data_IF_153931597613
#
_entry.id   IF_153931597613
#
_cell.length_a   1.000
_cell.length_b   1.000
_cell.length_c   1.000
_cell.angle_alpha   90.00
_cell.angle_beta   90.00
_cell.angle_gamma   90.00
#
_symmetry.space_group_name_H-M   'P 1'
#
loop_
_entity.id
_entity.type
_entity.pdbx_description
1 polymer ?
#
# COMPACT_ATOMS: atom_id res chain seq x y z
N UNK A 1 2.71 -3.19 9.62
CA UNK A 1 3.16 -3.81 7.94
C UNK A 1 1.65 -4.14 7.63
N UNK A 2 0.50 -4.86 8.56
CA UNK A 2 -0.94 -5.80 7.76
C UNK A 2 -1.36 -4.83 7.30
N UNK A 3 -1.71 -3.84 7.48
CA UNK A 3 -2.00 -2.57 6.82
C UNK A 3 -1.94 -2.36 5.41
N UNK A 4 -0.42 -2.34 5.01
CA UNK A 4 -0.50 -2.22 3.43
C UNK A 4 -1.19 -3.30 2.84
N UNK A 5 -0.53 -5.03 3.27
CA UNK A 5 -1.27 -5.89 2.78
C UNK A 5 -2.76 -6.03 2.57
N UNK A 6 -3.15 -5.67 3.86
CA UNK A 6 -4.96 -5.59 3.66
C UNK A 6 -5.02 -4.26 2.24
N UNK A 7 -4.47 -3.25 1.89
CA UNK A 7 -5.13 -2.44 1.47
C UNK A 7 -5.37 -2.91 0.17
N UNK A 8 -3.76 -4.00 -0.36
CA UNK A 8 -3.20 -4.68 -1.94
C UNK A 8 -4.45 -5.59 -1.85
N UNK A 9 -4.99 -6.36 -0.87
CA UNK A 9 -5.77 -7.62 -0.93
C UNK A 9 -7.12 -7.33 -1.00
N UNK A 10 -7.92 -6.17 -0.35
CA UNK A 10 -9.08 -5.47 -1.31
C UNK A 10 -8.63 -4.82 -2.53
N UNK A 11 -7.91 -4.00 -3.09
CA UNK A 11 -7.56 -3.93 -4.23
C UNK A 11 -7.08 -4.89 -4.94
N UNK A 12 -7.27 -5.84 -4.80
CA UNK A 12 -6.91 -7.68 -5.83
C UNK A 12 -8.90 -7.98 -5.61
N UNK A 13 -9.03 -8.02 -4.22
CA UNK A 13 -10.61 -8.19 -4.75
C UNK A 13 -11.87 -7.77 -5.18
N UNK A 14 -11.71 -6.20 -5.20
CA UNK A 14 -12.49 -5.60 -6.61
C UNK A 14 -11.78 -5.21 -7.80
N UNK A 15 -10.70 -5.44 -8.01
CA UNK A 15 -10.08 -5.66 -9.51
C UNK A 15 -9.71 -4.21 -9.77
N UNK A 16 -8.25 -3.56 -9.37
CA UNK A 16 -8.65 -2.39 -10.01
C UNK A 16 -8.89 -1.94 -11.35
N UNK A 17 -9.39 -1.10 -11.94
CA UNK A 17 -9.10 -0.83 -13.01
C UNK A 17 -8.52 0.63 -13.69
N UNK A 18 -7.37 0.45 -14.53
CA UNK A 18 -6.99 1.48 -14.93
C UNK A 18 -7.49 3.06 -15.04
N UNK A 19 -7.10 4.14 -14.06
CA UNK A 19 -7.78 5.35 -14.66
C UNK A 19 -7.24 6.72 -14.05
N UNK A 20 -6.27 6.88 -15.72
CA UNK A 20 -5.03 8.24 -15.42
C UNK A 20 -5.59 9.29 -14.90
N UNK A 21 -6.82 10.13 -14.19
CA UNK A 21 -6.87 11.51 -13.96
C UNK A 21 -6.88 10.26 -11.92
N UNK A 22 -7.62 9.43 -11.79
CA UNK A 22 -7.43 9.04 -10.44
C UNK A 22 -6.43 9.00 -10.26
N UNK A 23 -5.30 8.34 -10.86
CA UNK A 23 -4.06 8.40 -10.55
C UNK A 23 -3.11 9.69 -10.77
N UNK A 24 -3.28 10.76 -11.22
CA UNK A 24 -2.75 11.61 -11.22
C UNK A 24 -3.77 12.75 -10.15
N UNK A 25 -4.82 12.70 -9.45
CA UNK A 25 -5.45 13.42 -8.88
C UNK A 25 -4.61 12.36 -7.04
N UNK A 26 -4.10 10.91 -7.34
CA UNK A 26 -3.67 10.54 -6.02
C UNK A 26 -1.78 10.93 -6.26
N UNK A 27 -1.85 11.47 -7.28
CA UNK A 27 -0.34 11.78 -7.20
C UNK A 27 -0.34 13.39 -6.46
N UNK A 28 -0.86 13.84 -7.12
CA UNK A 28 -1.22 15.73 -6.12
C UNK A 28 -1.18 15.46 -5.60
N UNK A 29 -1.91 14.79 -4.78
CA UNK A 29 -2.09 14.67 -2.89
C UNK A 29 -1.01 14.63 -2.06
N UNK A 30 -0.36 13.37 -2.90
CA UNK A 30 1.06 12.95 -2.35
C UNK A 30 2.08 13.76 -2.70
N UNK A 31 2.10 14.41 -3.69
CA UNK A 31 3.04 15.50 -3.79
C UNK A 31 2.52 16.79 -2.48
N UNK A 32 1.42 17.24 -2.43
CA UNK A 32 1.27 18.42 -1.58
C UNK A 32 1.58 17.56 0.10
N UNK A 33 1.57 16.52 0.29
CA UNK A 33 2.00 16.06 1.63
C UNK A 33 3.39 15.91 1.98
N UNK A 34 4.44 15.84 0.68
CA UNK A 34 5.11 15.24 0.76
C UNK A 34 5.84 16.85 0.84
N UNK A 35 5.49 17.71 0.48
CA UNK A 35 5.79 19.44 -0.08
C UNK A 35 5.72 19.85 1.75
N UNK A 36 4.64 19.74 2.43
CA UNK A 36 3.64 20.59 3.63
C UNK A 36 4.83 19.17 4.67
N UNK A 37 5.44 18.13 4.76
CA UNK A 37 6.35 17.42 5.14
C UNK A 37 8.00 18.19 5.39
N UNK A 38 8.14 18.32 4.10
CA UNK A 38 9.13 19.29 4.20
C UNK A 38 9.16 21.19 4.97
N UNK A 39 8.44 21.53 4.62
CA UNK A 39 7.70 22.69 5.43
C UNK A 39 7.63 22.33 6.80
N UNK A 40 7.21 21.22 7.51
CA UNK A 40 7.24 21.11 8.63
C UNK A 40 8.49 20.77 9.50
N UNK A 41 9.41 20.40 8.50
CA UNK A 41 10.82 20.00 8.71
C UNK A 41 11.55 21.20 9.15
N UNK A 42 11.23 22.25 7.85
CA UNK A 42 11.96 23.29 8.11
C UNK A 42 11.27 24.27 9.46
N UNK A 43 10.24 24.20 9.37
CA UNK A 43 9.45 24.81 10.77
C UNK A 43 10.31 24.15 12.32
N UNK A 44 10.59 23.48 12.10
CA UNK A 44 11.64 22.28 13.61
C UNK A 44 12.79 22.47 13.44
N UNK A 45 13.22 23.49 12.14
CA UNK A 45 14.55 23.57 12.54
C UNK A 45 15.49 22.35 11.43
N UNK A 46 15.33 21.72 11.34
CA UNK A 46 15.74 20.29 10.65
C UNK A 46 16.08 21.15 9.03
N UNK A 47 17.32 20.78 8.73
CA UNK A 47 17.39 21.64 7.30
C UNK A 47 17.11 20.44 6.33
N UNK A 48 16.82 21.31 5.11
CA UNK A 48 15.96 20.45 4.11
C UNK A 48 16.84 20.57 2.82
N UNK A 49 17.52 19.60 2.42
CA UNK A 49 18.36 19.79 0.64
C UNK A 49 17.48 19.75 -0.27
N UNK A 50 18.46 20.00 -1.44
CA UNK A 50 18.04 20.24 -2.44
C UNK A 50 17.07 19.34 -3.49
N UNK A 51 17.96 18.26 -3.10
CA UNK A 51 17.30 16.85 -3.58
C UNK A 51 15.78 16.28 -2.42
N UNK A 52 15.75 16.42 -1.83
CA UNK A 52 14.24 16.68 -0.78
C UNK A 52 13.26 17.16 -1.35
N UNK A 53 13.89 18.47 -1.48
CA UNK A 53 12.34 19.26 -2.52
C UNK A 53 12.27 18.69 -3.85
N UNK A 54 13.18 18.08 -4.63
CA UNK A 54 12.87 17.49 -6.06
C UNK A 54 12.31 16.38 -5.34
N UNK A 55 12.56 15.41 -4.88
CA UNK A 55 11.86 13.97 -4.47
C UNK A 55 10.41 14.54 -4.08
N UNK A 56 10.25 15.70 -3.60
CA UNK A 56 8.80 15.90 -3.02
C UNK A 56 8.14 16.04 -4.10
N UNK A 57 8.40 16.62 -5.26
CA UNK A 57 7.49 16.86 -6.41
C UNK A 57 7.46 15.40 -7.51
N UNK A 58 8.24 14.58 -7.33
CA UNK A 58 8.17 12.91 -7.60
C UNK A 58 7.80 12.32 -6.84
N UNK A 59 7.12 12.03 -5.86
CA UNK A 59 7.16 11.16 -4.86
C UNK A 59 6.87 9.68 -5.06
N UNK A 60 6.70 9.33 -6.20
CA UNK A 60 6.22 7.90 -6.92
C UNK A 60 7.08 7.46 -7.76
N UNK A 61 7.85 8.26 -8.42
CA UNK A 61 9.47 7.98 -8.74
C UNK A 61 10.36 7.92 -8.57
N UNK A 62 10.74 8.93 -6.71
CA UNK A 62 11.59 8.81 -6.09
C UNK A 62 11.44 7.73 -4.90
N UNK A 63 10.80 6.99 -5.26
CA UNK A 63 10.35 5.69 -4.21
C UNK A 63 10.04 5.65 -2.27
N UNK A 64 9.39 7.14 -2.30
CA UNK A 64 9.49 7.99 -0.86
C UNK A 64 8.44 7.17 -0.34
N UNK A 65 7.43 6.94 -0.75
CA UNK A 65 6.12 5.77 -0.59
C UNK A 65 6.26 4.35 -0.89
N UNK A 66 7.07 3.45 -0.78
CA UNK A 66 7.42 2.27 -1.94
C UNK A 66 5.80 1.61 -1.93
N UNK A 67 4.94 1.64 -1.37
CA UNK A 67 3.83 1.38 -1.30
C UNK A 67 3.06 1.81 -2.51
N UNK A 68 2.72 3.22 -2.34
CA UNK A 68 2.24 3.91 -3.52
C UNK A 68 2.64 3.36 -4.84
N UNK A 69 4.32 3.53 -4.81
CA UNK A 69 4.88 3.04 -5.88
C UNK A 69 4.50 1.50 -7.08
N UNK A 70 4.26 0.62 -5.66
CA UNK A 70 4.13 -0.31 -6.09
C UNK A 70 2.34 -0.41 -6.83
N UNK A 71 1.65 0.26 -5.86
CA UNK A 71 0.12 0.30 -6.48
C UNK A 71 0.09 1.25 -7.61
N UNK A 72 0.78 1.98 -8.17
CA UNK A 72 1.00 2.76 -9.59
C UNK A 72 0.87 1.69 -10.34
N UNK A 73 2.00 1.06 -10.16
CA UNK A 73 2.80 0.45 -11.28
C UNK A 73 1.27 -1.00 -11.87
N UNK A 74 0.97 -1.91 -10.04
CA UNK A 74 -0.11 -2.40 -10.22
C UNK A 74 -1.37 -1.70 -10.88
N UNK A 75 -1.87 -0.51 -10.78
CA UNK A 75 -2.83 0.25 -11.52
C UNK A 75 -3.09 0.15 -12.77
N UNK A 76 -1.50 0.62 -13.32
CA UNK A 76 -1.47 0.64 -15.01
C UNK A 76 -1.48 -0.56 -15.52
N UNK A 77 -0.38 -2.07 -14.53
CA UNK A 77 -0.35 -3.29 -15.27
C UNK A 77 -1.87 -3.89 -14.62
N UNK A 78 -3.02 -3.25 -14.50
CA UNK A 78 -4.29 -3.95 -13.94
C UNK A 78 -5.19 -4.69 -15.24
N UNK A 79 -4.87 -4.16 -16.47
CA UNK A 79 -5.43 -4.44 -17.04
C UNK A 79 -5.07 -5.78 -18.29
N UNK A 80 -4.03 -6.07 -17.40
CA UNK A 80 -2.95 -7.48 -17.58
C UNK A 80 -3.42 -8.69 -16.74
N UNK A 81 -2.80 -8.13 -15.68
CA UNK A 81 -3.39 -8.45 -14.31
C UNK A 81 -4.97 -9.30 -13.91
N UNK A 82 -5.71 -8.02 -14.72
CA UNK A 82 -7.55 -8.93 -14.24
C UNK A 82 -7.62 -9.85 -15.26
N UNK A 83 -6.58 -10.10 -16.53
CA UNK A 83 -6.42 -11.26 -17.48
C UNK A 83 -6.08 -12.59 -17.05
N UNK A 84 -5.20 -12.34 -16.24
CA UNK A 84 -4.78 -13.52 -15.57
C UNK A 84 -5.48 -14.79 -15.41
N UNK A 85 -6.63 -14.15 -14.43
CA UNK A 85 -7.45 -15.57 -13.22
C UNK A 85 -8.71 -15.87 -14.93
N UNK A 86 -8.80 -14.77 -16.34
CA UNK A 86 -9.63 -15.35 -17.04
C UNK A 86 -9.20 -16.44 -17.73
N UNK A 87 -7.98 -16.45 -18.32
CA UNK A 87 -7.23 -17.58 -18.83
C UNK A 87 -6.66 -18.83 -18.37
N UNK A 88 -6.85 -18.88 -16.95
CA UNK A 88 -6.32 -19.58 -16.21
C UNK A 88 -7.69 -20.61 -15.46
N UNK A 89 -7.55 -21.48 -15.60
CA UNK A 89 -8.77 -22.49 -14.48
C UNK A 89 -8.25 -22.27 -13.04
N UNK A 90 -9.18 -22.04 -12.54
CA UNK A 90 -8.97 -22.40 -10.73
C UNK A 90 -8.01 -23.19 -10.35
N UNK A 91 -8.12 -24.44 -10.62
CA UNK A 91 -6.65 -25.39 -10.20
C UNK A 91 -5.66 -24.56 -10.48
N UNK A 92 -5.11 -24.36 -11.90
CA UNK A 92 -4.01 -23.83 -12.56
C UNK A 92 -3.60 -22.41 -11.43
N UNK A 93 -5.21 -21.22 -11.78
CA UNK A 93 -4.52 -19.96 -10.66
C UNK A 93 -4.24 -20.47 -9.31
N UNK A 94 -4.99 -21.20 -8.23
CA UNK A 94 -4.24 -21.71 -7.41
C UNK A 94 -3.19 -22.25 -7.23
N UNK A 95 -2.38 -23.68 -8.38
CA UNK A 95 -1.11 -23.39 -8.18
C UNK A 95 -0.53 -22.84 -8.28
N UNK A 96 -0.60 -21.74 -9.07
CA UNK A 96 0.35 -20.37 -9.12
C UNK A 96 0.35 -19.47 -8.54
N UNK A 97 -0.97 -18.99 -7.33
CA UNK A 97 -0.45 -18.57 -6.17
C UNK A 97 0.31 -19.09 -4.93
N UNK A 98 -0.03 -20.77 -5.01
CA UNK A 98 0.79 -21.18 -4.26
C UNK A 98 2.33 -21.54 -4.08
N UNK A 99 2.48 -21.97 -5.05
CA UNK A 99 4.31 -21.44 -5.91
C UNK A 99 4.30 -20.06 -5.58
N UNK A 100 3.74 -19.54 -6.06
CA UNK A 100 4.43 -17.79 -5.23
C UNK A 100 4.29 -17.31 -4.12
N UNK A 101 3.33 -18.11 -3.17
CA UNK A 101 3.50 -17.45 -1.87
C UNK A 101 4.52 -18.71 -1.27
N UNK A 102 5.26 -19.93 -1.44
CA UNK A 102 6.07 -20.96 -1.26
C UNK A 102 7.31 -19.88 -1.80
N UNK A 103 7.51 -19.00 -2.67
CA UNK A 103 9.02 -18.89 -2.64
C UNK A 103 9.01 -17.60 -2.25
N UNK A 104 7.83 -16.73 -2.54
CA UNK A 104 8.09 -15.08 -2.00
C UNK A 104 8.03 -15.20 -0.33
N UNK A 105 7.17 -15.96 0.05
CA UNK A 105 6.71 -16.05 1.55
C UNK A 105 7.26 -16.92 2.74
N UNK A 106 6.97 -18.35 2.12
CA UNK A 106 7.29 -19.33 3.04
C UNK A 106 8.95 -19.57 3.10
N UNK A 107 9.43 -19.62 1.78
CA UNK A 107 10.66 -19.38 1.88
C UNK A 107 11.68 -18.16 3.00
N UNK A 108 11.52 -16.80 2.36
CA UNK A 108 11.75 -15.92 3.08
C UNK A 108 11.80 -15.88 4.71
N UNK A 109 10.49 -16.37 5.10
CA UNK A 109 9.97 -16.88 6.43
C UNK A 109 11.04 -17.63 7.17
N UNK A 110 10.90 -18.53 6.67
CA UNK A 110 11.82 -20.18 7.78
C UNK A 110 13.02 -19.69 7.23
N UNK A 111 13.44 -19.76 5.68
CA UNK A 111 15.44 -19.96 5.29
C UNK A 111 16.00 -18.82 5.16
N UNK A 112 15.17 -17.48 6.00
CA UNK A 112 15.94 -15.75 6.00
C UNK A 112 16.34 -15.43 4.08
N UNK A 113 16.13 -16.22 3.13
CA UNK A 113 16.25 -16.30 1.78
C UNK A 113 15.43 -14.70 0.95
N UNK A 114 15.26 -13.44 1.20
CA UNK A 114 14.61 -12.74 0.54
C UNK A 114 14.82 -12.50 -1.14
N UNK A 115 14.59 -13.97 -1.90
CA UNK A 115 14.83 -13.33 -3.30
C UNK A 115 14.62 -12.31 -3.99
N UNK A 116 13.64 -11.64 -3.28
CA UNK A 116 13.15 -10.33 -4.19
C UNK A 116 13.94 -9.06 -3.76
N UNK A 117 14.73 -9.31 -1.68
CA UNK A 117 15.17 -8.02 -1.39
C UNK A 117 13.82 -7.05 -0.65
N UNK A 118 14.22 -6.29 0.14
CA UNK A 118 13.07 -5.37 0.75
C UNK A 118 11.93 -6.04 1.16
N UNK A 119 12.22 -6.83 2.24
CA UNK A 119 11.57 -8.25 3.40
C UNK A 119 9.80 -7.73 2.67
N UNK A 120 9.84 -7.87 1.29
CA UNK A 120 8.63 -8.03 0.47
C UNK A 120 8.16 -6.43 0.40
N UNK A 121 8.30 -5.39 0.14
CA UNK A 121 8.35 -4.40 0.31
C UNK A 121 8.50 -3.73 -1.47
N UNK A 122 8.17 -4.43 -1.79
CA UNK A 122 8.66 -4.64 -3.65
C UNK A 122 7.11 -5.12 -4.47
N UNK A 123 7.10 -4.58 -5.68
CA UNK A 123 6.00 -4.82 -6.59
C UNK A 123 5.31 -6.00 -6.98
N UNK A 124 6.50 -7.23 -6.96
CA UNK A 124 5.99 -8.46 -7.40
C UNK A 124 5.27 -9.14 -6.04
N UNK A 125 5.96 -8.60 -4.53
CA UNK A 125 5.11 -9.15 -3.23
C UNK A 125 3.49 -8.65 -3.63
N UNK A 126 3.55 -7.40 -3.63
CA UNK A 126 2.15 -6.52 -3.64
C UNK A 126 1.36 -7.35 -5.01
N UNK A 127 1.76 -7.34 -6.42
CA UNK A 127 0.85 -8.35 -7.25
C UNK A 127 0.46 -9.43 -6.81
N UNK A 128 1.32 -10.48 -6.19
CA UNK A 128 0.89 -11.79 -5.65
C UNK A 128 -0.44 -11.82 -4.57
N UNK A 129 0.00 -10.24 -3.23
CA UNK A 129 -1.23 -10.43 -2.95
C UNK A 129 -2.33 -9.85 -3.67
N UNK A 130 -2.05 -9.06 -4.19
CA UNK A 130 -3.42 -8.40 -5.74
C UNK A 130 -3.88 -9.26 -5.95
N UNK A 131 -3.23 -10.79 -6.43
CA UNK A 131 -3.77 -11.77 -6.66
C UNK A 131 -4.56 -12.47 -6.28
N UNK A 132 -4.38 -12.95 -4.91
CA UNK A 132 -4.86 -13.13 -3.69
C UNK A 132 -6.18 -12.53 -3.76
N UNK A 133 -6.42 -11.59 -3.89
CA UNK A 133 -7.30 -10.71 -3.65
C UNK A 133 -8.40 -11.24 -4.72
N UNK A 134 -8.17 -10.97 -5.87
CA UNK A 134 -8.57 -11.37 -7.38
C UNK A 134 -9.21 -12.96 -7.21
N UNK A 135 -8.23 -14.14 -6.59
CA UNK A 135 -8.88 -15.65 -6.46
C UNK A 135 -10.02 -15.53 -5.74
N UNK A 136 -9.88 -15.21 -4.14
CA UNK A 136 -10.89 -14.80 -3.46
C UNK A 136 -12.34 -14.30 -3.63
N UNK A 137 -12.53 -13.33 -4.69
CA UNK A 137 -13.58 -12.44 -5.34
C UNK A 137 -14.21 -13.43 -6.41
N UNK A 138 -13.19 -14.41 -7.03
CA UNK A 138 -13.92 -14.99 -8.31
C UNK A 138 -14.12 -16.59 -7.42
N UNK A 139 -13.24 -17.50 -6.85
CA UNK A 139 -13.49 -18.40 -6.59
C UNK A 139 -13.68 -19.16 -5.11
N UNK A 140 -13.78 -17.85 -3.68
CA UNK A 140 -14.31 -18.32 -3.01
C UNK A 140 -15.41 -17.04 -2.04
N UNK A 141 -16.15 -18.15 -2.67
CA UNK A 141 -17.61 -17.41 -2.41
C UNK A 141 -18.38 -17.95 -0.44
N UNK A 142 -17.39 -18.71 -0.20
CA UNK A 142 -17.98 -19.32 1.44
C UNK A 142 -17.81 -18.07 2.20
N UNK A 143 -18.98 -17.75 2.93
CA UNK A 143 -19.18 -17.46 3.82
C UNK A 143 -18.66 -18.04 5.49
N UNK A 144 -17.14 -18.00 5.61
CA UNK A 144 -16.91 -18.51 6.81
C UNK A 144 -17.53 -18.02 8.06
N UNK A 145 -17.51 -19.13 9.22
CA UNK A 145 -18.42 -18.51 10.63
C UNK A 145 -17.40 -17.25 11.07
N UNK A 146 -17.76 -15.81 11.78
CA UNK A 146 -16.53 -14.96 12.27
C UNK A 146 -16.66 -16.13 13.92
N UNK A 147 -16.94 -16.95 14.27
CA UNK A 147 -16.52 -17.51 15.27
C UNK A 147 -15.13 -18.17 15.16
N UNK A 148 -14.96 -18.70 14.40
CA UNK A 148 -13.78 -19.33 13.72
C UNK A 148 -12.39 -18.58 13.19
N UNK A 149 -12.95 -16.99 12.28
CA UNK A 149 -11.83 -16.45 12.03
C UNK A 149 -11.20 -15.83 13.10
N UNK A 150 -12.21 -15.31 14.01
CA UNK A 150 -10.82 -14.37 15.11
C UNK A 150 -10.38 -15.28 16.01
N UNK A 151 -10.70 -16.67 16.57
CA UNK A 151 -9.70 -17.03 17.30
C UNK A 151 -8.46 -17.53 16.13
N UNK A 152 -8.74 -18.02 14.64
CA UNK A 152 -7.41 -18.25 13.96
C UNK A 152 -6.35 -17.32 13.84
N UNK A 153 -7.14 -15.66 14.04
CA UNK A 153 -6.17 -14.66 13.49
C UNK A 153 -5.98 -14.49 15.09
N UNK A 154 -6.24 -14.40 16.50
CA UNK A 154 -5.94 -14.17 17.41
C UNK A 154 -4.49 -15.04 17.65
N UNK A 155 -4.70 -16.89 17.02
CA UNK A 155 -3.81 -17.66 17.27
C UNK A 155 -2.80 -17.67 16.67
N UNK A 156 -2.93 -17.43 15.25
CA UNK A 156 -1.65 -16.62 14.21
C UNK A 156 -1.12 -15.48 14.58
N UNK A 157 -1.27 -14.20 15.70
CA UNK A 157 -0.46 -13.46 16.14
C UNK A 157 -0.12 -13.74 17.23
N UNK A 158 -0.29 -14.46 17.71
CA UNK A 158 0.02 -15.27 19.40
C UNK A 158 1.56 -16.50 18.71
N UNK A 159 1.09 -17.06 18.02
CA UNK A 159 2.15 -17.99 17.29
C UNK A 159 2.93 -17.15 16.69
N UNK A 160 2.77 -15.86 15.71
CA UNK A 160 3.74 -14.94 15.51
C UNK A 160 4.95 -14.58 16.68
N UNK A 161 4.02 -13.59 17.62
CA UNK A 161 4.51 -13.35 18.78
C UNK A 161 5.82 -14.05 19.15
N UNK A 162 5.16 -15.52 19.67
CA UNK A 162 6.10 -16.91 20.26
C UNK A 162 7.10 -16.63 19.58
N UNK A 163 7.01 -17.02 18.10
CA UNK A 163 8.55 -17.75 17.24
C UNK A 163 9.18 -16.18 17.39
N UNK A 164 8.99 -14.99 17.48
CA UNK A 164 10.07 -13.41 17.60
C UNK A 164 10.41 -13.60 18.64
N UNK A 165 9.75 -14.24 19.67
CA UNK A 165 9.88 -14.12 21.11
C UNK A 165 10.92 -14.98 21.41
N UNK A 166 11.10 -16.09 20.57
CA UNK A 166 11.66 -17.20 21.21
C UNK A 166 12.79 -17.07 19.81
N UNK A 167 13.36 -16.45 18.68
CA UNK A 167 14.21 -16.43 17.97
C UNK A 167 15.16 -15.47 18.73
N UNK A 168 14.34 -14.18 19.15
CA UNK A 168 15.19 -13.03 20.50
C UNK A 168 15.87 -13.81 21.62
N UNK A 169 15.43 -14.86 21.61
CA UNK A 169 15.64 -15.04 23.24
C UNK A 169 17.13 -16.02 22.52
N UNK A 170 17.23 -16.47 21.63
CA UNK A 170 17.81 -17.63 21.13
C UNK A 170 19.39 -16.94 20.45
N UNK A 171 18.56 -15.61 19.61
CA UNK A 171 19.90 -15.07 18.75
C UNK A 171 20.26 -14.10 18.97
N UNK A 172 19.47 -13.18 19.80
CA UNK A 172 19.53 -11.48 20.06
C UNK A 172 19.41 -10.67 18.55
N UNK A 173 18.13 -11.88 17.89
CA UNK A 173 17.64 -11.29 16.57
C UNK A 173 16.23 -11.05 16.73
N UNK A 174 15.72 -9.61 15.45
CA UNK A 174 14.33 -9.99 15.67
C UNK A 174 13.78 -9.53 14.54
N UNK A 175 12.32 -9.47 13.94
CA UNK A 175 12.17 -9.14 12.54
C UNK A 175 12.29 -10.04 11.56
N UNK A 176 12.06 -10.77 11.82
CA UNK A 176 12.24 -12.53 11.03
C UNK A 176 10.42 -12.90 10.14
N UNK A 177 9.51 -13.04 11.47
CA UNK A 177 8.28 -13.55 11.29
C UNK A 177 7.14 -12.35 11.21
N UNK A 178 7.64 -11.08 11.43
CA UNK A 178 6.61 -10.26 10.84
C UNK A 178 7.06 -9.09 9.89
N UNK A 179 7.65 -9.67 9.18
CA UNK A 179 8.29 -8.88 7.75
C UNK A 179 6.64 -8.75 6.90
N UNK A 180 6.95 -8.03 5.62
CA UNK A 180 5.74 -7.79 5.22
C UNK A 180 5.74 -9.21 4.33
N UNK A 181 6.59 -9.66 3.70
CA UNK A 181 7.09 -10.82 3.00
C UNK A 181 6.27 -12.23 4.23
N UNK A 182 6.34 -12.19 5.56
CA UNK A 182 6.48 -13.24 6.10
C UNK A 182 4.72 -14.21 5.89
N UNK A 183 4.48 -15.38 5.73
CA UNK A 183 3.32 -16.03 5.49
C UNK A 183 2.11 -15.82 6.82
N UNK A 184 3.10 -15.73 8.29
CA UNK A 184 1.91 -15.32 8.81
C UNK A 184 1.45 -13.88 8.71
N UNK A 185 2.13 -12.53 8.07
CA UNK A 185 1.61 -11.45 7.98
C UNK A 185 0.60 -11.88 7.29
N UNK A 186 0.83 -12.39 5.49
CA UNK A 186 -0.47 -12.83 5.14
C UNK A 186 -1.40 -13.43 5.23
N UNK A 187 -1.26 -14.23 5.70
CA UNK A 187 -2.16 -15.34 6.62
C UNK A 187 -3.53 -14.56 7.61
N UNK A 188 -2.48 -13.73 8.18
CA UNK A 188 -3.34 -12.74 9.10
C UNK A 188 -4.15 -11.73 8.26
N UNK A 189 -3.63 -11.05 7.16
CA UNK A 189 -4.55 -10.31 6.37
C UNK A 189 -5.63 -10.82 5.66
N UNK A 190 -5.44 -12.02 5.31
CA UNK A 190 -5.97 -12.46 4.52
C UNK A 190 -7.26 -12.93 5.61
N UNK A 191 -6.95 -13.67 6.83
CA UNK A 191 -8.05 -13.92 8.02
C UNK A 191 -8.88 -12.18 8.56
N UNK A 192 -8.30 -11.24 8.70
CA UNK A 192 -8.92 -10.04 8.90
C UNK A 192 -9.77 -9.52 7.49
N UNK A 193 -9.02 -9.60 6.37
CA UNK A 193 -10.08 -9.64 5.26
C UNK A 193 -11.29 -10.15 5.54
N UNK A 194 -11.14 -11.51 5.41
CA UNK A 194 -12.89 -12.10 5.83
C UNK A 194 -13.58 -12.10 6.69
N UNK A 195 -13.09 -11.64 8.14
CA UNK A 195 -13.56 -11.65 9.07
C UNK A 195 -14.22 -9.92 8.79
N UNK A 196 -14.03 -9.38 7.87
CA UNK A 196 -14.40 -7.68 7.59
C UNK A 196 -15.70 -8.02 6.65
N UNK A 197 -15.12 -9.19 5.96
CA UNK A 197 -16.23 -9.53 4.74
C UNK A 197 -17.55 -9.77 4.86
N UNK A 198 -17.72 -10.72 5.96
CA UNK A 198 -18.86 -11.30 6.59
C UNK A 198 -19.77 -10.15 7.93
N UNK A 199 -18.76 -8.68 7.95
CA UNK A 199 -19.63 -7.31 8.61
C UNK A 199 -20.17 -6.57 7.11
N UNK A 200 -21.77 -6.77 7.40
CA UNK A 200 -22.33 -5.88 6.50
C UNK A 200 -23.17 -4.81 7.29
N UNK A 201 -22.06 -3.64 7.13
CA UNK A 201 -23.02 -2.38 7.69
C UNK A 201 -22.54 -1.05 6.59
N UNK A 202 -23.60 0.05 6.83
CA UNK A 202 -23.03 0.97 5.86
C UNK A 202 -23.41 2.14 6.96
N UNK A 203 -22.48 3.16 7.07
CA UNK A 203 -22.10 4.28 7.77
C UNK A 203 -21.46 5.39 7.26
N UNK A 204 -22.10 6.26 6.76
CA UNK A 204 -21.34 7.77 6.28
C UNK A 204 -20.63 8.06 6.34
N UNK A 205 -20.59 8.38 7.76
CA UNK A 205 -19.43 8.66 8.51
C UNK A 205 -18.18 7.71 8.80
N UNK A 206 -17.97 6.92 8.43
CA UNK A 206 -17.12 5.60 8.91
C UNK A 206 -16.69 5.41 7.03
N UNK A 207 -17.57 5.63 6.07
CA UNK A 207 -17.77 5.83 4.34
C UNK A 207 -15.89 7.07 4.39
N UNK A 208 -16.34 8.18 5.26
CA UNK A 208 -16.15 9.49 5.06
C UNK A 208 -14.44 9.63 5.48
N UNK A 209 -14.46 8.65 6.47
CA UNK A 209 -12.99 8.39 7.18
C UNK A 209 -12.25 7.74 6.62
N UNK A 210 -12.66 6.23 5.98
CA UNK A 210 -11.92 5.17 5.15
C UNK A 210 -11.61 6.30 4.15
N UNK A 211 -12.06 6.81 3.32
CA UNK A 211 -11.84 7.91 2.05
C UNK A 211 -10.43 8.51 2.63
N UNK A 212 -10.07 8.48 4.19
CA UNK A 212 -9.25 9.60 4.68
C UNK A 212 -7.86 8.81 4.90
N UNK A 213 -8.36 7.42 5.23
CA UNK A 213 -6.65 6.55 5.58
C UNK A 213 -5.82 6.84 5.18
N UNK A 214 -5.38 6.69 3.42
CA UNK A 214 -4.45 6.76 3.02
C UNK A 214 -3.77 7.59 3.18
N UNK A 215 -4.27 8.88 3.71
CA UNK A 215 -3.45 10.31 3.93
C UNK A 215 -2.79 9.90 5.29
N UNK A 216 -3.42 9.01 6.35
CA UNK A 216 -2.64 8.70 7.02
C UNK A 216 -0.97 7.85 6.79
N UNK A 217 -1.46 6.73 5.99
CA UNK A 217 -0.17 6.31 5.85
C UNK A 217 1.15 7.46 5.09
N UNK A 218 0.53 8.22 4.32
CA UNK A 218 1.40 9.81 3.44
C UNK A 218 2.00 10.11 4.61
N UNK A 219 1.47 11.05 5.80
CA UNK A 219 1.26 11.88 6.51
C UNK A 219 2.30 12.22 7.61
N UNK A 220 1.44 10.43 8.54
CA UNK A 220 1.70 10.00 9.83
C UNK A 220 3.29 10.51 9.91
N UNK A 221 4.27 10.19 9.38
CA UNK A 221 5.97 10.32 9.90
C UNK A 221 5.61 11.65 9.84
N UNK A 222 5.08 12.88 9.13
CA UNK A 222 5.43 14.43 9.11
C UNK A 222 4.60 14.78 10.57
N UNK A 223 3.24 13.95 10.92
CA UNK A 223 2.50 14.25 12.17
C UNK A 223 3.05 14.07 13.27
N UNK A 224 3.18 12.46 13.50
CA UNK A 224 4.62 12.32 14.49
C UNK A 224 5.21 13.15 14.92
N UNK A 225 6.45 13.65 13.89
CA UNK A 225 7.54 14.92 14.40
C UNK A 225 6.63 15.99 15.37
N UNK A 226 5.32 16.77 14.59
CA UNK A 226 5.12 17.60 15.48
C UNK A 226 4.48 17.29 17.25
N UNK A 227 3.89 16.05 16.75
CA UNK A 227 3.70 15.63 18.49
C UNK A 227 4.90 15.12 18.82
N UNK A 228 5.57 14.50 18.26
CA UNK A 228 6.68 14.00 19.26
C UNK A 228 7.51 15.53 19.99
N UNK A 229 7.64 16.53 19.12
CA UNK A 229 8.12 18.21 20.00
C UNK A 229 7.29 18.13 21.12
N UNK A 230 5.91 18.12 21.16
CA UNK A 230 5.22 17.82 22.03
C UNK A 230 5.22 16.96 23.41
N UNK A 231 5.39 15.92 23.01
CA UNK A 231 5.46 14.58 23.90
C UNK A 231 6.63 13.73 23.39
N UNK A 232 7.59 13.97 23.78
CA UNK A 232 8.66 13.26 23.63
C UNK A 232 8.96 11.74 24.17
N UNK A 233 8.24 10.55 23.31
CA UNK A 233 8.43 9.09 24.01
C UNK A 233 9.48 8.67 24.99
N UNK A 234 10.37 8.88 23.93
CA UNK A 234 12.10 8.57 24.71
C UNK A 234 12.23 8.97 26.13
N UNK A 235 11.46 9.84 26.85
CA UNK A 235 11.81 10.44 27.82
C UNK A 235 10.92 9.07 28.76
N UNK A 236 10.03 8.64 28.22
CA UNK A 236 8.95 7.79 29.16
C UNK A 236 9.52 6.30 28.92
N UNK A 237 10.71 6.16 28.43
CA UNK A 237 11.41 4.74 27.65
C UNK A 237 11.43 3.70 28.43
N UNK A 238 11.33 3.59 30.03
CA UNK A 238 11.47 2.83 31.35
C UNK A 238 10.37 2.99 32.51
N UNK A 239 9.43 4.59 32.17
CA UNK A 239 8.14 4.82 32.87
C UNK A 239 7.07 3.49 32.31
N UNK A 240 6.47 3.04 33.31
CA UNK A 240 5.26 2.49 33.67
C UNK A 240 4.18 3.41 32.60
N UNK A 241 4.54 4.92 32.50
CA UNK A 241 3.40 5.51 31.57
C UNK A 241 3.49 5.57 29.74
N UNK A 242 4.92 4.64 29.71
CA UNK A 242 4.95 4.68 28.56
C UNK A 242 3.94 3.98 27.21
N UNK A 243 3.37 2.73 27.94
CA UNK A 243 1.97 1.84 27.31
C UNK A 243 0.98 2.50 27.21
N UNK A 244 0.69 3.32 28.29
CA UNK A 244 -0.79 4.53 28.07
C UNK A 244 -0.51 5.54 26.82
N UNK A 245 0.89 6.05 27.33
CA UNK A 245 1.07 7.30 26.37
C UNK A 245 0.77 6.79 25.07
N UNK A 246 1.73 5.20 24.72
CA UNK A 246 1.28 4.99 23.30
C UNK A 246 0.45 4.66 22.37
N UNK A 247 -1.06 4.09 23.39
CA UNK A 247 -2.23 4.11 23.49
C UNK A 247 -2.69 5.15 23.30
N UNK A 248 -2.33 6.15 23.28
CA UNK A 248 -3.10 7.85 23.24
C UNK A 248 -2.44 8.39 21.95
N UNK A 249 -1.34 8.20 21.79
CA UNK A 249 -0.27 8.85 20.98
C UNK A 249 -0.62 8.12 19.59
N UNK A 250 -0.72 6.88 19.82
CA UNK A 250 -1.22 6.13 17.78
C UNK A 250 -3.14 6.96 17.61
N UNK A 251 -4.01 7.26 18.45
CA UNK A 251 -5.13 7.35 17.89
C UNK A 251 -5.11 8.66 17.66
N UNK A 252 -4.28 9.55 18.40
CA UNK A 252 -3.90 10.83 17.87
C UNK A 252 -3.54 11.26 16.89
N UNK A 253 -2.18 10.55 16.61
CA UNK A 253 -1.71 10.85 14.99
C UNK A 253 -2.68 9.96 14.04
N UNK A 254 -3.62 9.07 13.97
CA UNK A 254 -4.41 8.86 13.25
C UNK A 254 -5.87 10.15 12.97
N UNK A 255 -6.00 10.83 13.74
CA UNK A 255 -7.17 11.19 13.70
C UNK A 255 -7.07 12.51 13.51
N UNK A 256 -5.80 13.38 13.87
CA UNK A 256 -4.83 14.50 13.00
C UNK A 256 -4.77 14.19 12.14
N UNK A 257 -4.32 13.28 11.50
CA UNK A 257 -3.81 13.13 9.92
C UNK A 257 -5.23 12.39 9.21
N UNK A 258 -6.34 11.86 9.94
CA UNK A 258 -7.83 12.03 9.19
C UNK A 258 -7.96 13.87 9.16
N UNK A 259 -8.29 14.42 10.10
CA UNK A 259 -8.97 15.56 10.19
C UNK A 259 -8.34 16.43 9.32
N UNK A 260 -6.95 16.94 9.18
CA UNK A 260 -5.83 17.56 7.96
C UNK A 260 -6.23 16.78 6.56
N UNK A 261 -6.39 15.40 6.17
CA UNK A 261 -6.94 15.03 5.06
C UNK A 261 -8.48 15.49 4.93
N UNK A 262 -9.53 15.74 6.33
CA UNK A 262 -10.95 16.12 5.58
C UNK A 262 -10.56 17.76 5.32
N UNK A 263 -9.87 18.53 5.98
CA UNK A 263 -9.40 19.89 5.83
C UNK A 263 -8.94 19.69 4.29
N UNK A 264 -8.38 19.32 3.82
CA UNK A 264 -7.29 19.39 2.41
C UNK A 264 -8.51 19.16 1.18
N UNK A 265 -9.52 18.18 1.67
CA UNK A 265 -10.39 17.69 0.24
C UNK A 265 -11.52 18.61 0.32
N UNK A 266 -11.97 19.64 1.55
CA UNK A 266 -12.67 20.47 1.18
C UNK A 266 -12.33 21.30 0.70
N UNK A 267 -10.83 22.16 0.93
CA UNK A 267 -10.30 23.24 0.60
C UNK A 267 -9.84 23.08 -1.48
N UNK A 268 -8.78 22.09 -1.14
CA UNK A 268 -8.55 21.83 -2.34
C UNK A 268 -8.81 21.03 -3.34
N UNK A 269 -10.48 19.84 -2.57
CA UNK A 269 -10.68 18.66 -3.73
C UNK A 269 -11.07 18.85 -5.02
N UNK A 270 -11.75 20.03 -5.17
CA UNK A 270 -12.27 20.34 -6.01
C UNK A 270 -10.79 20.69 -7.19
N UNK A 271 -10.61 21.65 -6.66
CA UNK A 271 -9.19 22.10 -7.54
C UNK A 271 -8.39 21.10 -7.67
N UNK A 272 -7.84 19.68 -7.13
CA UNK A 272 -7.11 19.06 -7.53
C UNK A 272 -7.83 17.88 -8.92
N UNK A 273 -9.29 18.33 -8.61
CA UNK A 273 -9.82 17.19 -9.77
C UNK A 273 -9.84 17.97 -10.73
N UNK A 274 -9.76 19.33 -10.80
CA UNK A 274 -9.82 20.37 -12.77
C UNK A 274 -8.42 20.18 -12.68
N UNK A 275 -7.98 20.26 -12.03
CA UNK A 275 -6.31 19.86 -12.57
C UNK A 275 -5.84 18.37 -12.86
N UNK A 276 -5.88 17.47 -12.49
CA UNK A 276 -5.93 16.40 -12.41
C UNK A 276 -6.84 15.89 -13.95
N UNK A 277 -7.90 16.53 -14.28
CA UNK A 277 -8.29 16.00 -15.22
C UNK A 277 -7.79 16.33 -16.63
N UNK A 278 -7.46 17.92 -16.62
CA UNK A 278 -6.68 18.70 -17.62
C UNK A 278 -5.15 18.38 -17.93
N UNK A 279 -4.53 17.55 -16.86
CA UNK A 279 -3.30 16.74 -17.05
C UNK A 279 -3.50 15.60 -17.63
N UNK A 280 -4.71 14.56 -17.24
CA UNK A 280 -5.00 13.26 -18.23
C UNK A 280 -5.08 13.80 -19.57
N UNK A 281 -6.39 14.57 -19.75
CA UNK A 281 -6.27 15.25 -21.13
C UNK A 281 -5.23 15.78 -21.84
N UNK A 282 -4.52 16.32 -21.62
CA UNK A 282 -2.87 16.74 -22.38
C UNK A 282 -2.12 15.55 -22.04
N UNK A 283 -2.27 14.19 -21.32
CA UNK A 283 -1.32 13.44 -21.30
C UNK A 283 -1.86 12.51 -22.70
N UNK A 284 -3.42 12.13 -22.47
CA UNK A 284 -3.95 11.42 -23.25
C UNK A 284 -3.44 12.09 -25.24
N UNK A 285 -3.73 13.21 -24.78
CA UNK A 285 -3.21 13.97 -26.47
C UNK A 285 -1.78 13.64 -26.56
N UNK A 286 -1.05 13.80 -26.33
CA UNK A 286 0.70 13.23 -26.41
C UNK A 286 0.61 11.55 -26.25
N UNK A 287 -0.40 10.77 -25.86
CA UNK A 287 -0.17 9.52 -26.21
C UNK A 287 -0.77 9.32 -27.79
N UNK A 288 -1.21 10.01 -27.68
CA UNK A 288 -2.19 9.60 -29.00
C UNK A 288 -1.29 10.41 -30.43
N UNK A 289 -0.48 11.16 -30.04
CA UNK A 289 0.58 11.46 -31.03
C UNK A 289 2.14 10.71 -30.99
N UNK A 290 2.06 10.41 -30.26
CA UNK A 290 3.15 9.30 -30.01
C UNK A 290 3.07 8.01 -30.69
N UNK A 291 1.62 7.80 -29.88
CA UNK A 291 1.05 6.10 -31.47
C UNK A 291 0.98 6.41 -32.72
N UNK A 292 0.89 7.59 -33.39
CA UNK A 292 0.28 8.04 -34.54
C UNK A 292 2.18 8.22 -35.06
N UNK A 293 3.01 8.61 -34.39
CA UNK A 293 4.33 8.83 -34.73
C UNK A 293 5.27 7.67 -34.83
N UNK A 294 4.63 6.24 -33.96
CA UNK A 294 5.33 5.07 -34.23
C UNK A 294 4.88 4.33 -35.30
N UNK A 295 3.33 4.49 -35.38
CA UNK A 295 2.70 3.75 -36.44
C UNK A 295 3.42 4.11 -38.21
N UNK A 296 3.80 5.64 -38.29
CA UNK A 296 4.37 6.26 -38.98
C UNK A 296 5.46 5.32 -39.21
N UNK A 297 6.25 5.69 -38.29
CA UNK A 297 7.89 4.85 -38.49
C UNK A 297 7.40 3.50 -38.72
N UNK A 298 6.68 2.68 -37.81
CA UNK A 298 6.54 0.77 -38.30
C UNK A 298 6.02 1.34 -39.73
N UNK A 299 5.50 1.82 -40.58
CA UNK A 299 4.92 1.68 -41.78
C UNK A 299 6.04 2.12 -42.67
N UNK A 300 7.02 2.83 -42.18
CA UNK A 300 8.31 3.62 -43.37
C UNK A 300 9.23 2.16 -43.25
N UNK A 301 9.38 1.52 -42.04
CA UNK A 301 10.25 -0.16 -41.97
C UNK A 301 9.90 -0.95 -42.35
N UNK A 302 8.30 -1.20 -42.59
CA UNK A 302 7.70 -2.15 -43.68
C UNK A 302 8.29 -2.10 -44.97
N UNK A 303 8.32 -0.34 -45.29
CA UNK A 303 8.11 -0.33 -46.66
C UNK A 303 9.34 -0.51 -47.06
N UNK A 304 10.45 -0.11 -46.25
CA UNK A 304 11.83 0.04 -46.71
C UNK A 304 12.69 -1.91 -46.67
N UNK A 305 11.77 -2.66 -45.93
CA UNK A 305 12.21 -4.19 -46.05
C UNK A 305 11.33 -4.67 -46.98
N UNK A 306 10.49 -4.11 -47.73
CA UNK A 306 10.04 -4.92 -48.63
C UNK A 306 10.21 -4.63 -49.96
N UNK A 307 11.16 -3.63 -50.40
CA UNK A 307 12.23 -3.06 -51.24
C UNK A 307 13.54 -3.89 -51.23
#
# INVERSE_FOLDING_TARGET
NLGVTCFMLISGYFGVRFNLQKLIKLDLMVILYTILHQVIKLALGIPVGKMDWLSSFFPILSNQYWYLTAYFIIAILSGYLNQIPEKLKKEQFGKLLLFCLFLFCVVPTFLHFDILGSEGKNVVQMTVIYLIGRYIRLYDQNSYRKSRLAPLLLGNILLTFLLEMGLYLATGHYSMFYRDCSIFTIVSAILLFEIFRTIYFENRFINKIAGAVLAVYVFSFGFQRLVHVLLPLEDYAFSPLLFPLICLFAPCVVTGCILIELLRQALFGSLETRLAGKLADILNILRQKFKNKLYKCSEKLKNYLVQ
#
